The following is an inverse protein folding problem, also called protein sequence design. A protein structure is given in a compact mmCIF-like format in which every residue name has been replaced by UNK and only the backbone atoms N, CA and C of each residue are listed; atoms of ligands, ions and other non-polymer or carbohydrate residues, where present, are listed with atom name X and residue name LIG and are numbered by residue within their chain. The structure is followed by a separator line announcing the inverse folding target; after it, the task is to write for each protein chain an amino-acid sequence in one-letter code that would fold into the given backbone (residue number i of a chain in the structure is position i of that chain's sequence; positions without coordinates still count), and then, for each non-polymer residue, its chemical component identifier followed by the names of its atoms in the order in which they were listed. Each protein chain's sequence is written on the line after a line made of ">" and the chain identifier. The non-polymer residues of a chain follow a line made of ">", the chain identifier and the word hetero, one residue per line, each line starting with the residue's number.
data_IF_947971562990
#
_entry.id   IF_947971562990
#
_cell.length_a   1.000
_cell.length_b   1.000
_cell.length_c   1.000
_cell.angle_alpha   90.00
_cell.angle_beta   90.00
_cell.angle_gamma   90.00
#
_symmetry.space_group_name_H-M   'P 1'
#
loop_
_entity.id
_entity.type
_entity.pdbx_description
1 polymer ?
#
# COMPACT_ATOMS: atom_id res chain seq x y z
N UNK A 1 8.90 -12.19 61.43
CA UNK A 1 8.66 -11.05 60.79
C UNK A 1 7.99 -11.40 59.84
N UNK A 2 6.37 -10.61 59.67
CA UNK A 2 6.13 -10.59 58.36
C UNK A 2 6.49 -8.87 57.63
N UNK A 3 7.14 -8.90 56.54
CA UNK A 3 7.17 -8.05 56.01
C UNK A 3 6.07 -7.95 54.52
N UNK A 4 5.18 -6.90 54.39
CA UNK A 4 4.55 -6.88 54.03
C UNK A 4 4.76 -5.83 52.55
N UNK A 5 4.73 -5.78 51.43
CA UNK A 5 5.43 -5.15 50.33
C UNK A 5 4.48 -4.86 48.99
N UNK A 6 3.58 -3.64 48.72
CA UNK A 6 2.51 -3.63 48.48
C UNK A 6 2.01 -4.29 46.56
N UNK A 7 0.60 -3.83 46.83
CA UNK A 7 0.10 -4.59 45.65
C UNK A 7 -0.49 -2.68 45.05
N UNK A 8 0.92 -2.07 44.00
CA UNK A 8 0.54 -1.23 43.14
C UNK A 8 0.01 -1.85 41.68
N UNK A 9 -1.40 -1.48 41.72
CA UNK A 9 -1.87 -1.00 40.46
C UNK A 9 -1.99 0.13 39.98
N UNK A 10 -0.99 0.58 39.04
CA UNK A 10 -0.89 1.35 37.89
C UNK A 10 -1.19 1.51 36.46
N UNK A 11 -2.45 1.75 35.96
CA UNK A 11 -2.62 2.21 34.70
C UNK A 11 -1.81 1.87 33.46
N UNK A 12 -2.35 1.07 32.55
CA UNK A 12 -3.16 1.87 31.43
C UNK A 12 -1.82 2.40 30.41
N UNK A 13 -0.88 1.25 29.56
CA UNK A 13 -0.45 1.95 28.42
C UNK A 13 -0.78 0.84 26.99
N UNK A 14 -1.61 1.19 26.74
CA UNK A 14 -2.80 1.15 25.26
C UNK A 14 -1.88 1.85 24.34
N UNK A 15 -1.02 1.69 23.94
CA UNK A 15 -0.06 1.82 22.83
C UNK A 15 1.83 0.81 22.58
N UNK A 16 0.65 -0.44 22.02
CA UNK A 16 1.77 -0.94 20.75
C UNK A 16 0.67 -1.64 20.12
N UNK A 17 -0.63 -1.26 19.69
CA UNK A 17 -0.98 -1.22 18.36
C UNK A 17 -0.01 -0.76 17.00
N UNK A 18 0.06 0.63 17.87
CA UNK A 18 0.29 1.70 16.90
C UNK A 18 1.54 1.50 15.72
N UNK A 19 2.45 0.93 17.28
CA UNK A 19 3.75 0.91 16.82
C UNK A 19 3.75 0.13 16.21
N UNK A 20 3.71 -1.17 16.19
CA UNK A 20 3.39 -2.54 15.16
C UNK A 20 3.08 -2.07 14.25
N UNK A 21 2.41 -1.26 13.59
CA UNK A 21 1.43 -1.10 12.43
C UNK A 21 2.48 -0.08 11.76
N UNK A 22 2.99 0.67 12.44
CA UNK A 22 4.49 1.76 11.88
C UNK A 22 5.67 0.86 11.69
N UNK A 23 6.24 -0.36 12.44
CA UNK A 23 7.11 -1.12 12.26
C UNK A 23 6.98 -2.13 11.32
N UNK A 24 5.65 -2.96 10.53
CA UNK A 24 5.29 -3.38 9.46
C UNK A 24 5.36 -2.73 8.37
N UNK A 25 5.23 -1.23 8.14
CA UNK A 25 4.74 -0.37 7.60
C UNK A 25 6.23 -0.47 6.71
N UNK A 26 7.47 -0.45 7.64
CA UNK A 26 8.89 -0.21 7.33
C UNK A 26 9.27 -1.10 6.37
N UNK A 27 9.38 -2.31 7.03
CA UNK A 27 9.93 -4.04 6.59
C UNK A 27 9.18 -4.02 5.03
N UNK A 28 8.01 -3.13 4.52
CA UNK A 28 7.74 -3.47 2.93
C UNK A 28 7.71 -2.18 2.08
N UNK A 29 8.62 -1.59 2.42
CA UNK A 29 8.71 -0.28 1.52
C UNK A 29 10.01 -0.56 0.55
N UNK A 30 11.25 -1.25 0.55
CA UNK A 30 12.79 -1.15 -0.08
C UNK A 30 13.17 -2.46 -0.35
N UNK A 31 12.64 -3.60 -0.48
CA UNK A 31 13.21 -4.50 -0.65
C UNK A 31 13.30 -5.59 -2.79
N UNK A 32 12.24 -4.64 -3.46
CA UNK A 32 11.82 -5.20 -4.71
C UNK A 32 12.70 -3.96 -5.55
N UNK A 33 13.98 -3.91 -5.16
CA UNK A 33 14.45 -2.95 -6.27
C UNK A 33 14.43 -4.36 -7.02
N UNK A 34 14.25 -3.92 -8.15
CA UNK A 34 14.08 -4.68 -9.78
C UNK A 34 15.47 -4.17 -10.07
N UNK A 35 16.66 -4.68 -9.97
CA UNK A 35 17.96 -4.75 -10.38
C UNK A 35 18.21 -5.09 -11.96
N UNK A 36 17.59 -4.80 -12.73
CA UNK A 36 17.84 -5.78 -14.06
C UNK A 36 19.08 -5.35 -14.76
N UNK A 37 20.04 -6.30 -14.65
CA UNK A 37 21.32 -5.97 -14.84
C UNK A 37 21.38 -6.47 -16.64
N UNK A 38 20.16 -6.53 -17.46
CA UNK A 38 20.28 -7.21 -18.76
C UNK A 38 20.30 -5.52 -19.47
N UNK A 39 21.70 -5.50 -20.15
CA UNK A 39 21.42 -4.30 -21.23
C UNK A 39 20.55 -3.42 -22.16
N UNK A 40 19.69 -4.47 -22.53
CA UNK A 40 18.63 -4.36 -23.69
C UNK A 40 17.20 -4.28 -23.46
N UNK A 41 16.35 -4.03 -21.79
CA UNK A 41 15.40 -4.56 -22.03
C UNK A 41 15.04 -2.57 -21.21
N UNK A 42 13.99 -2.35 -22.44
CA UNK A 42 13.51 -0.55 -22.00
C UNK A 42 12.80 -1.11 -20.74
N UNK A 43 12.51 0.17 -19.66
CA UNK A 43 12.05 -0.15 -18.67
C UNK A 43 10.42 0.95 -19.93
N UNK A 44 9.39 -0.13 -19.13
CA UNK A 44 7.77 -0.11 -19.69
C UNK A 44 7.19 0.84 -18.81
N UNK A 45 6.30 1.64 -18.97
CA UNK A 45 5.51 2.07 -18.39
C UNK A 45 4.10 1.43 -18.96
N UNK A 46 3.03 1.08 -17.77
CA UNK A 46 1.66 0.51 -18.57
C UNK A 46 0.85 1.21 -17.45
N UNK A 47 -0.53 1.64 -18.67
CA UNK A 47 -1.26 2.07 -17.60
C UNK A 47 -2.87 1.80 -17.67
N UNK A 48 -3.56 1.48 -16.53
CA UNK A 48 -5.04 1.00 -16.57
C UNK A 48 -5.82 1.98 -16.53
N UNK A 49 -6.70 2.26 -17.43
CA UNK A 49 -7.94 2.80 -17.10
C UNK A 49 -9.27 2.28 -17.44
N UNK A 50 -10.15 2.67 -16.65
CA UNK A 50 -11.53 2.26 -16.83
C UNK A 50 -12.80 3.17 -17.09
N UNK A 51 -13.71 2.80 -18.15
CA UNK A 51 -14.64 3.73 -17.90
C UNK A 51 -15.50 3.99 -16.86
N UNK A 52 -16.04 4.88 -16.93
CA UNK A 52 -16.86 5.45 -15.67
C UNK A 52 -17.71 6.65 -16.00
N UNK A 53 -18.41 6.66 -15.07
CA UNK A 53 -19.49 7.55 -15.10
C UNK A 53 -19.51 8.99 -14.36
N UNK A 54 -19.57 10.14 -14.85
CA UNK A 54 -18.95 11.28 -13.75
C UNK A 54 -20.11 11.63 -13.28
N UNK A 55 -20.48 11.93 -11.89
CA UNK A 55 -21.34 12.01 -11.25
C UNK A 55 -21.83 13.42 -11.60
N UNK A 56 -21.67 14.44 -11.83
CA UNK A 56 -21.80 15.89 -11.95
C UNK A 56 -22.07 16.16 -13.51
N UNK A 57 -21.72 15.41 -14.69
CA UNK A 57 -22.08 15.97 -15.91
C UNK A 57 -22.69 14.40 -16.64
N UNK A 58 -22.84 13.27 -15.83
CA UNK A 58 -23.30 12.05 -16.18
C UNK A 58 -22.95 12.17 -17.13
N UNK A 59 -21.53 11.87 -17.63
CA UNK A 59 -20.70 11.89 -19.14
C UNK A 59 -19.92 10.31 -18.98
N UNK A 60 -19.60 9.57 -19.20
CA UNK A 60 -18.71 8.51 -19.60
C UNK A 60 -17.62 9.18 -20.33
N UNK A 61 -16.21 8.62 -19.47
CA UNK A 61 -15.16 8.83 -19.64
C UNK A 61 -14.08 8.21 -19.14
N UNK A 62 -13.02 8.03 -19.37
CA UNK A 62 -12.00 6.85 -19.32
C UNK A 62 -11.13 7.79 -18.40
N UNK A 63 -10.88 6.98 -16.76
CA UNK A 63 -9.89 7.49 -15.76
C UNK A 63 -9.09 6.44 -15.77
N UNK A 64 -7.76 7.01 -15.31
CA UNK A 64 -6.74 6.11 -14.71
C UNK A 64 -7.04 5.20 -13.61
N UNK A 65 -6.83 4.12 -13.22
CA UNK A 65 -7.02 3.48 -11.76
C UNK A 65 -5.59 3.29 -11.37
N UNK A 66 -4.88 2.12 -12.48
CA UNK A 66 -3.72 1.69 -12.03
C UNK A 66 -2.32 2.20 -12.98
N UNK A 67 -1.40 2.26 -12.43
CA UNK A 67 -0.06 1.95 -13.36
C UNK A 67 0.91 1.14 -12.45
N UNK A 68 1.74 1.09 -13.92
CA UNK A 68 3.11 0.35 -13.31
C UNK A 68 4.06 0.34 -14.10
N UNK A 69 5.18 0.83 -13.27
CA UNK A 69 7.15 1.48 -13.78
C UNK A 69 7.58 0.41 -12.89
N UNK A 70 7.66 -0.53 -13.22
CA UNK A 70 8.11 -1.75 -12.28
C UNK A 70 7.16 -2.49 -10.84
N UNK A 71 6.60 -1.70 -10.16
CA UNK A 71 5.78 -1.90 -9.09
C UNK A 71 4.43 -1.12 -9.67
N UNK A 72 3.49 -1.79 -9.26
CA UNK A 72 2.04 -1.55 -9.31
C UNK A 72 1.74 -0.05 -8.31
N UNK A 73 1.15 1.20 -9.07
CA UNK A 73 0.12 1.87 -7.85
C UNK A 73 -0.99 1.84 -8.07
N UNK A 74 -2.27 2.03 -7.50
CA UNK A 74 -3.36 2.12 -7.47
C UNK A 74 -3.76 3.64 -7.25
N UNK A 75 -4.84 4.17 -7.80
CA UNK A 75 -5.22 5.52 -7.96
C UNK A 75 -6.70 5.62 -6.37
N UNK A 76 -6.66 6.18 -5.42
CA UNK A 76 -7.16 5.92 -4.63
C UNK A 76 -8.51 7.12 -4.54
N UNK A 77 -9.68 7.15 -4.24
CA UNK A 77 -10.69 7.57 -4.40
C UNK A 77 -10.95 8.87 -4.55
N UNK A 78 -9.90 9.34 -3.62
CA UNK A 78 -9.93 11.26 -3.38
C UNK A 78 -8.72 11.36 -4.36
N UNK A 79 -8.17 10.69 -5.52
CA UNK A 79 -7.31 10.83 -6.51
C UNK A 79 -5.97 10.69 -6.33
N UNK A 80 -5.64 10.38 -4.83
CA UNK A 80 -3.81 10.24 -4.68
C UNK A 80 -3.82 8.55 -5.00
N UNK A 81 -2.38 8.75 -5.45
CA UNK A 81 -1.94 7.33 -5.87
C UNK A 81 -1.71 6.79 -4.30
N UNK A 82 -1.60 5.25 -4.46
CA UNK A 82 -1.14 4.63 -3.28
C UNK A 82 0.00 4.26 -3.33
N UNK A 83 0.77 3.76 -2.20
CA UNK A 83 1.92 3.10 -2.07
C UNK A 83 2.38 2.00 -3.27
N UNK A 84 3.52 1.88 -3.85
CA UNK A 84 3.92 1.18 -4.99
C UNK A 84 3.93 0.22 -4.15
N UNK A 85 3.81 -1.22 -4.97
CA UNK A 85 3.36 -2.68 -4.21
C UNK A 85 3.75 -3.47 -5.89
N UNK A 86 3.55 -4.73 -5.23
CA UNK A 86 4.12 -5.87 -6.48
C UNK A 86 2.47 -6.41 -6.54
N UNK A 87 2.33 -6.79 -7.93
CA UNK A 87 0.58 -6.78 -8.53
C UNK A 87 0.53 -8.38 -7.87
N UNK A 88 -1.15 -8.57 -7.34
CA UNK A 88 -1.53 -9.99 -7.40
C UNK A 88 -2.61 -10.03 -8.29
N UNK A 89 -2.19 -10.81 -9.23
CA UNK A 89 -3.48 -11.12 -9.71
C UNK A 89 -4.63 -12.33 -9.40
N UNK A 90 -5.51 -12.11 -9.64
CA UNK A 90 -6.26 -13.18 -9.18
C UNK A 90 -6.07 -14.75 -10.57
N UNK A 91 -6.52 -16.02 -10.11
CA UNK A 91 -6.42 -16.92 -10.79
C UNK A 91 -7.51 -16.86 -12.10
N UNK A 92 -8.54 -15.98 -11.84
CA UNK A 92 -9.86 -15.87 -13.48
C UNK A 92 -9.41 -14.38 -14.20
N UNK A 93 -8.09 -13.68 -13.76
CA UNK A 93 -7.88 -12.82 -14.58
C UNK A 93 -6.57 -12.89 -15.59
N UNK A 94 -6.03 -14.13 -15.44
CA UNK A 94 -5.11 -14.68 -15.99
C UNK A 94 -5.75 -15.76 -17.22
#
# INVERSE_FOLDING_TARGET
>A
DSVSIPMEEAEGDTIQEEEAEARVNQLTDTDYHTTSQHPETHKVCVQLRELVMDEKNQEIQWMETARWVGLEENLGKDGIWGRPHLPYLNFWSL
#
